data_IF_060711316718
#
_entry.id   IF_060711316718
#
_cell.length_a   1.000
_cell.length_b   1.000
_cell.length_c   1.000
_cell.angle_alpha   90.00
_cell.angle_beta   90.00
_cell.angle_gamma   90.00
#
_symmetry.space_group_name_H-M   'P 1'
#
loop_
_entity.id
_entity.type
_entity.pdbx_description
1 polymer ?
#
# COMPACT_ATOMS: atom_id res chain seq x y z
N UNK A 1 -4.96 16.15 1.40
CA UNK A 1 -4.58 16.77 2.68
C UNK A 1 -3.64 17.00 3.14
N UNK A 2 -3.14 18.18 3.88
CA UNK A 2 -1.51 17.99 4.05
C UNK A 2 -1.22 16.94 5.62
N UNK A 3 -0.20 16.64 5.53
CA UNK A 3 -0.12 15.93 7.07
C UNK A 3 -0.34 16.58 8.00
N UNK A 4 -0.95 16.00 9.27
CA UNK A 4 -0.84 16.78 10.17
C UNK A 4 -0.25 17.39 11.27
N UNK A 5 -0.25 18.36 11.77
CA UNK A 5 1.31 18.62 12.71
C UNK A 5 1.75 18.11 13.50
N UNK A 6 1.37 17.18 14.40
CA UNK A 6 1.58 16.43 15.06
C UNK A 6 1.96 15.09 14.66
N UNK A 7 1.46 14.68 13.79
CA UNK A 7 2.10 13.19 12.62
C UNK A 7 3.76 13.85 11.96
N UNK A 8 3.87 15.24 11.42
CA UNK A 8 4.94 15.65 10.56
C UNK A 8 5.99 16.12 12.03
N UNK A 9 5.58 16.66 13.21
CA UNK A 9 6.66 16.68 14.23
C UNK A 9 7.06 15.08 14.79
N UNK A 10 6.47 14.12 15.01
CA UNK A 10 6.93 12.56 15.35
C UNK A 10 7.56 12.03 14.12
N UNK A 11 6.99 12.54 12.95
CA UNK A 11 7.89 11.62 11.60
C UNK A 11 9.66 12.77 11.81
N UNK A 12 9.53 13.84 11.66
CA UNK A 12 10.59 14.52 12.03
C UNK A 12 11.56 14.25 13.08
N UNK A 13 10.76 14.03 14.56
CA UNK A 13 11.58 13.57 15.17
C UNK A 13 12.29 11.77 15.17
N UNK A 14 11.59 11.09 14.66
CA UNK A 14 12.02 9.78 13.92
C UNK A 14 13.19 9.55 12.79
N UNK A 15 13.03 10.32 12.14
CA UNK A 15 14.12 10.96 10.99
C UNK A 15 15.36 11.37 11.76
N UNK A 16 15.32 12.32 12.64
CA UNK A 16 16.42 12.93 13.59
C UNK A 16 17.15 11.46 14.20
N UNK A 17 16.21 10.93 14.56
CA UNK A 17 16.95 9.92 15.79
C UNK A 17 17.61 8.70 14.67
N UNK A 18 17.47 8.79 13.86
CA UNK A 18 17.53 7.63 13.33
C UNK A 18 18.48 7.93 11.91
N UNK A 19 19.08 9.41 12.03
CA UNK A 19 19.85 9.52 11.16
C UNK A 19 21.31 8.78 10.96
N UNK A 20 21.64 8.55 11.47
CA UNK A 20 23.13 7.96 12.39
C UNK A 20 23.06 6.38 12.04
N UNK A 21 21.99 5.54 12.22
CA UNK A 21 21.32 4.31 11.97
C UNK A 21 21.36 4.03 10.36
N UNK A 22 20.40 4.96 9.90
CA UNK A 22 20.66 5.07 8.72
C UNK A 22 21.68 5.19 7.67
N UNK A 23 22.80 6.19 8.34
CA UNK A 23 23.90 6.67 7.11
C UNK A 23 24.51 5.06 7.51
N UNK A 24 24.87 4.72 8.82
CA UNK A 24 25.46 2.97 8.63
C UNK A 24 25.02 1.96 7.98
N UNK A 25 23.37 1.91 7.88
CA UNK A 25 23.07 0.89 7.10
C UNK A 25 23.24 1.53 5.49
N UNK A 26 23.47 2.46 4.94
CA UNK A 26 24.05 3.14 3.07
C UNK A 26 25.23 2.94 3.34
N UNK A 27 26.12 2.82 4.43
CA UNK A 27 27.38 3.00 3.73
C UNK A 27 27.62 1.60 3.61
N UNK A 28 26.90 0.77 4.75
CA UNK A 28 27.22 -0.43 4.41
C UNK A 28 26.90 -1.36 3.23
N UNK A 29 25.57 -0.96 2.66
CA UNK A 29 25.27 -1.69 1.76
C UNK A 29 25.64 -0.78 -0.03
N UNK A 30 26.74 0.15 0.50
CA UNK A 30 27.45 1.04 -0.53
C UNK A 30 28.34 -0.30 -0.52
N UNK A 31 29.35 -0.58 0.35
CA UNK A 31 30.35 -1.34 0.60
C UNK A 31 30.00 -2.80 -0.29
N UNK A 32 28.76 -3.32 0.23
CA UNK A 32 28.39 -4.18 -0.39
C UNK A 32 28.68 -4.63 -1.78
N UNK A 33 27.54 -3.49 -1.76
CA UNK A 33 27.62 -3.30 -3.76
C UNK A 33 28.62 -2.95 -4.07
N UNK A 34 30.26 -2.31 -3.88
CA UNK A 34 31.06 -2.09 -4.68
C UNK A 34 32.21 -3.23 -4.43
N UNK A 35 31.94 -3.84 -3.02
CA UNK A 35 33.19 -4.73 -3.05
C UNK A 35 32.96 -6.41 -2.93
N UNK A 36 31.26 -6.80 -2.95
CA UNK A 36 30.63 -7.70 -3.02
C UNK A 36 31.01 -8.61 -1.94
N UNK A 37 31.32 -7.68 -0.58
CA UNK A 37 31.78 -8.38 0.73
C UNK A 37 31.17 -7.23 1.70
N UNK A 38 30.59 -7.98 2.92
CA UNK A 38 30.34 -7.15 3.80
C UNK A 38 28.99 -8.08 5.11
N UNK A 39 28.92 -7.53 5.96
CA UNK A 39 28.03 -7.76 6.99
C UNK A 39 26.66 -7.34 6.77
N UNK A 40 25.54 -7.70 5.92
CA UNK A 40 24.23 -7.81 5.29
C UNK A 40 23.71 -7.47 6.80
N UNK A 41 24.29 -7.91 8.10
CA UNK A 41 23.45 -7.84 9.38
C UNK A 41 23.37 -7.17 9.68
N UNK A 42 24.33 -5.87 9.26
CA UNK A 42 24.01 -4.47 9.79
C UNK A 42 22.78 -3.60 8.62
N UNK A 43 22.70 -4.02 8.22
CA UNK A 43 21.78 -3.50 6.72
C UNK A 43 20.50 -3.69 6.91
N UNK A 44 19.91 -4.78 7.48
CA UNK A 44 18.80 -5.60 7.38
C UNK A 44 19.12 -6.46 8.33
N UNK A 45 17.68 -6.59 9.51
CA UNK A 45 17.60 -7.79 10.22
C UNK A 45 17.27 -9.13 9.38
N UNK A 46 18.26 -10.08 10.36
CA UNK A 46 17.92 -11.86 10.04
C UNK A 46 16.77 -12.03 9.64
N UNK A 47 15.76 -12.04 10.78
CA UNK A 47 14.15 -12.59 10.79
C UNK A 47 13.95 -12.40 9.50
N UNK A 48 13.69 -11.21 9.07
CA UNK A 48 13.14 -10.31 7.97
C UNK A 48 13.96 -10.51 6.68
N UNK A 49 14.94 -11.09 6.22
CA UNK A 49 15.65 -11.84 5.62
C UNK A 49 14.94 -13.10 5.12
N UNK A 50 14.62 -14.10 6.45
CA UNK A 50 14.52 -15.08 6.41
C UNK A 50 13.40 -15.34 5.63
N UNK A 51 12.19 -14.56 6.35
CA UNK A 51 10.56 -14.35 6.01
C UNK A 51 10.55 -13.56 4.29
N UNK A 52 11.53 -12.66 4.08
CA UNK A 52 11.72 -12.21 2.75
C UNK A 52 12.00 -13.76 1.49
N UNK A 53 13.10 -14.74 1.97
CA UNK A 53 13.59 -15.65 1.15
C UNK A 53 12.04 -16.63 1.57
N UNK A 54 11.67 -16.92 2.50
CA UNK A 54 10.24 -17.71 2.00
C UNK A 54 9.50 -17.32 1.49
N UNK A 55 9.22 -16.17 0.98
CA UNK A 55 8.13 -15.46 0.10
C UNK A 55 8.50 -15.44 -1.11
N UNK A 56 9.67 -15.52 -1.53
CA UNK A 56 10.66 -15.85 -2.72
C UNK A 56 10.30 -17.02 -3.09
N UNK A 57 10.26 -18.08 -2.47
CA UNK A 57 10.43 -19.95 -2.46
C UNK A 57 12.00 -20.35 -2.42
N UNK A 58 12.68 -19.62 -1.84
CA UNK A 58 14.04 -19.50 -1.90
C UNK A 58 14.73 -20.91 -0.43
N UNK A 59 13.81 -22.27 -0.57
CA UNK A 59 14.09 -22.94 0.62
C UNK A 59 15.01 -22.91 1.01
N UNK A 60 16.34 -22.94 -0.33
CA UNK A 60 17.64 -23.54 0.22
C UNK A 60 18.83 -22.36 0.92
N UNK A 61 17.77 -20.91 0.46
CA UNK A 61 18.86 -19.55 1.41
C UNK A 61 18.17 -19.78 2.98
N UNK A 62 16.80 -20.39 3.00
CA UNK A 62 15.95 -20.29 4.10
C UNK A 62 16.70 -21.24 5.42
N UNK A 63 17.05 -22.30 4.85
CA UNK A 63 17.72 -23.31 5.79
C UNK A 63 19.08 -22.77 6.01
N UNK A 64 19.83 -22.46 4.74
CA UNK A 64 21.09 -21.55 5.63
C UNK A 64 21.45 -20.34 5.99
N UNK A 65 20.55 -19.30 5.83
CA UNK A 65 20.33 -18.23 7.18
C UNK A 65 20.06 -19.15 8.36
N UNK A 66 19.35 -19.98 9.08
CA UNK A 66 18.83 -20.84 9.96
C UNK A 66 19.67 -21.54 10.31
N UNK A 67 20.70 -22.27 9.36
CA UNK A 67 21.89 -23.14 10.40
C UNK A 67 23.24 -22.86 10.59
N UNK A 68 23.65 -21.32 10.32
CA UNK A 68 24.53 -20.68 11.01
C UNK A 68 25.83 -20.45 9.92
N UNK A 69 26.29 -22.12 9.45
CA UNK A 69 26.93 -22.19 8.68
C UNK A 69 26.62 -21.45 7.39
N UNK A 70 27.39 -20.54 6.70
CA UNK A 70 27.64 -20.27 5.67
C UNK A 70 26.10 -19.05 5.39
N UNK A 71 26.13 -18.14 6.79
CA UNK A 71 24.75 -17.48 6.78
C UNK A 71 25.44 -15.77 6.24
N UNK A 72 26.68 -15.90 6.54
CA UNK A 72 27.17 -14.48 5.73
C UNK A 72 26.87 -14.27 4.28
N UNK A 73 27.14 -15.90 3.56
CA UNK A 73 27.09 -15.82 2.06
C UNK A 73 25.95 -16.15 1.66
N UNK A 74 24.70 -16.72 2.62
CA UNK A 74 23.83 -16.72 1.76
C UNK A 74 22.55 -15.28 2.28
N UNK A 75 23.21 -14.61 3.29
CA UNK A 75 22.31 -13.30 3.33
C UNK A 75 22.75 -12.05 2.30
N UNK A 76 24.25 -12.40 2.14
CA UNK A 76 24.66 -11.27 0.96
C UNK A 76 24.14 -11.55 -0.22
N UNK A 77 24.18 -12.95 -1.03
CA UNK A 77 23.65 -13.04 -1.89
C UNK A 77 22.27 -12.89 -1.66
N UNK A 78 21.11 -13.26 -0.69
CA UNK A 78 19.81 -12.77 -0.53
C UNK A 78 19.35 -11.19 -0.92
N UNK A 79 20.13 -10.10 0.06
CA UNK A 79 20.05 -9.08 0.28
C UNK A 79 20.86 -8.41 -1.72
N UNK A 80 21.58 -8.64 -1.89
CA UNK A 80 21.73 -8.39 -3.55
C UNK A 80 21.23 -8.86 -4.62
N UNK A 81 20.00 -9.80 -4.22
CA UNK A 81 18.83 -10.51 -4.86
C UNK A 81 17.90 -9.57 -5.12
N UNK A 82 17.36 -9.15 -3.79
CA UNK A 82 16.26 -8.43 -3.32
C UNK A 82 16.62 -6.86 -4.30
N UNK A 83 17.73 -6.19 -3.38
CA UNK A 83 17.82 -5.35 -4.28
C UNK A 83 18.11 -4.56 -5.20
N UNK A 84 18.68 -6.00 -6.15
CA UNK A 84 18.73 -5.56 -7.76
C UNK A 84 19.90 -4.83 -7.87
N UNK A 85 21.43 -5.24 -8.62
CA UNK A 85 22.41 -4.53 -8.81
C UNK A 85 21.82 -3.70 -10.07
N UNK A 86 20.77 -4.10 -11.26
CA UNK A 86 20.28 -3.72 -12.04
C UNK A 86 18.65 -3.38 -12.19
N UNK A 87 18.37 -2.61 -12.79
CA UNK A 87 17.42 -2.00 -13.13
C UNK A 87 16.51 -2.96 -14.02
N UNK A 88 16.52 -4.02 -14.22
CA UNK A 88 15.98 -5.34 -15.13
C UNK A 88 14.62 -5.35 -14.35
N UNK A 89 13.61 -4.96 -15.15
CA UNK A 89 12.23 -5.46 -14.51
C UNK A 89 11.94 -6.37 -15.52
N UNK A 90 10.87 -8.01 -15.53
CA UNK A 90 10.25 -8.48 -16.04
C UNK A 90 9.14 -7.35 -16.58
N UNK A 91 8.81 -7.73 -17.91
CA UNK A 91 7.83 -7.14 -18.14
C UNK A 91 6.53 -6.73 -17.78
N UNK A 92 6.50 -8.26 -16.91
CA UNK A 92 5.28 -8.48 -16.08
C UNK A 92 4.75 -7.66 -15.08
N UNK A 93 6.48 -6.92 -14.82
CA UNK A 93 6.09 -5.72 -13.60
C UNK A 93 4.90 -4.84 -13.83
N UNK A 94 5.03 -4.26 -15.51
CA UNK A 94 3.93 -3.20 -15.92
C UNK A 94 2.41 -3.88 -15.92
N UNK A 95 2.05 -5.05 -16.16
CA UNK A 95 0.73 -5.90 -16.10
C UNK A 95 0.58 -6.06 -14.81
N UNK A 96 1.58 -6.40 -13.89
CA UNK A 96 1.23 -6.32 -12.23
C UNK A 96 0.70 -5.33 -11.59
N UNK A 97 1.34 -4.44 -11.98
CA UNK A 97 1.70 -2.84 -11.68
C UNK A 97 0.18 -2.28 -12.28
N UNK A 98 -0.35 -2.76 -13.70
CA UNK A 98 -1.79 -2.03 -13.89
C UNK A 98 -3.05 -2.95 -13.50
N UNK A 99 -2.72 -4.16 -12.74
CA UNK A 99 -3.31 -4.66 -12.06
C UNK A 99 -3.79 -4.23 -10.51
N UNK A 100 -2.39 -3.79 -10.03
CA UNK A 100 -2.46 -3.03 -8.46
C UNK A 100 -3.24 -1.82 -8.52
N UNK A 101 -3.09 -1.15 -9.79
CA UNK A 101 -3.81 0.40 -9.62
C UNK A 101 -4.76 0.92 -10.25
N UNK A 102 -5.60 -0.43 -10.16
CA UNK A 102 -6.82 -0.73 -10.27
C UNK A 102 -7.95 -0.93 -9.11
N UNK A 103 -6.88 -1.51 -7.76
CA UNK A 103 -6.94 -1.37 -6.66
C UNK A 103 -6.96 0.08 -5.66
N UNK A 104 -6.72 0.68 -6.30
CA UNK A 104 -6.25 2.64 -5.88
C UNK A 104 -6.96 3.41 -6.10
N UNK A 105 -7.48 3.77 -5.21
CA UNK A 105 -8.98 5.01 -5.34
C UNK A 105 -8.53 6.29 -4.74
N UNK A 106 -9.02 7.38 -5.16
CA UNK A 106 -9.35 8.61 -4.54
C UNK A 106 -9.93 8.61 -3.92
N UNK A 107 -9.56 9.01 -2.38
CA UNK A 107 -10.80 9.31 -1.37
C UNK A 107 -11.47 10.92 -1.20
N UNK A 108 -12.26 10.94 -1.74
CA UNK A 108 -12.91 12.54 -1.26
C UNK A 108 -14.02 12.89 0.21
N UNK A 109 -13.86 13.64 1.19
CA UNK A 109 -14.90 13.73 1.53
C UNK A 109 -15.19 14.94 1.97
N UNK A 110 -16.17 15.21 1.95
CA UNK A 110 -17.48 17.04 2.55
C UNK A 110 -17.23 16.74 3.86
N UNK A 111 -16.76 17.11 4.41
CA UNK A 111 -16.66 18.06 5.91
C UNK A 111 -17.42 19.39 5.78
N UNK A 112 -18.30 19.70 6.40
CA UNK A 112 -18.96 20.98 5.96
C UNK A 112 -18.60 21.55 4.71
N UNK A 113 -17.97 22.79 4.60
CA UNK A 113 -17.23 23.57 3.47
C UNK A 113 -16.10 23.01 3.04
N UNK A 114 -15.03 22.22 3.51
CA UNK A 114 -14.15 21.83 3.15
C UNK A 114 -14.36 20.38 2.67
N UNK A 115 -13.50 20.12 1.42
CA UNK A 115 -13.39 18.99 0.78
C UNK A 115 -11.68 18.18 1.16
N UNK A 116 -11.91 17.46 1.89
CA UNK A 116 -10.76 16.35 2.54
C UNK A 116 -10.46 15.58 1.41
N UNK A 117 -9.00 15.54 0.89
CA UNK A 117 -8.79 14.42 -0.62
C UNK A 117 -7.90 13.64 -0.04
N UNK A 118 -7.42 12.13 -0.32
CA UNK A 118 -6.46 11.34 -0.19
C UNK A 118 -6.54 10.57 -0.99
N UNK A 119 -5.91 9.14 -0.34
CA UNK A 119 -5.85 8.06 -1.30
C UNK A 119 -6.08 6.52 -0.39
N UNK A 120 -6.88 6.01 -1.43
CA UNK A 120 -6.82 4.32 -0.53
C UNK A 120 -6.51 3.56 -1.54
N UNK A 121 -6.61 2.43 -0.94
CA UNK A 121 -6.32 0.83 -1.33
C UNK A 121 -7.03 -0.04 -1.13
N UNK A 122 -7.90 -0.77 -1.94
CA UNK A 122 -9.01 -2.19 -1.51
C UNK A 122 -8.09 -3.40 -0.85
N UNK A 123 -8.43 -3.39 0.33
CA UNK A 123 -6.92 -4.66 1.54
C UNK A 123 -8.39 -6.22 1.41
N UNK A 124 -9.54 -5.54 1.10
CA UNK A 124 -10.57 -6.73 0.60
C UNK A 124 -11.70 -6.41 0.02
N UNK A 125 -12.65 -7.13 -0.54
CA UNK A 125 -13.75 -7.42 -1.62
C UNK A 125 -14.19 -5.49 -1.49
N UNK A 126 -14.48 -5.52 0.18
CA UNK A 126 -15.28 -4.16 -0.17
C UNK A 126 -15.00 -3.06 0.92
N UNK A 127 -13.57 -3.54 1.28
CA UNK A 127 -12.71 -2.72 2.53
C UNK A 127 -11.40 -1.58 2.12
N UNK A 128 -11.61 -0.59 2.37
CA UNK A 128 -10.33 0.83 1.70
C UNK A 128 -9.72 0.60 3.09
N UNK A 129 -8.73 0.73 2.97
CA UNK A 129 -7.31 1.15 4.06
C UNK A 129 -6.72 3.08 3.40
N UNK A 130 -7.13 3.81 4.45
CA UNK A 130 -6.33 4.64 4.15
C UNK A 130 -5.60 5.19 5.22
N UNK A 131 -4.83 6.60 5.83
CA UNK A 131 -4.81 7.16 7.11
C UNK A 131 -6.05 7.18 8.18
N UNK A 132 -5.61 7.39 9.05
CA UNK A 132 -6.63 7.74 10.19
C UNK A 132 -6.76 9.77 9.73
N UNK A 133 -5.87 10.17 9.40
CA UNK A 133 -5.80 11.94 9.31
C UNK A 133 -6.92 12.20 8.01
N UNK A 134 -6.86 11.19 7.20
CA UNK A 134 -7.66 11.72 5.94
C UNK A 134 -9.43 11.02 6.49
N UNK A 135 -9.48 9.82 7.51
CA UNK A 135 -10.89 9.45 7.22
C UNK A 135 -10.77 9.35 9.24
N UNK A 136 -11.06 10.36 9.75
CA UNK A 136 -10.62 9.93 11.61
C UNK A 136 -11.90 9.19 12.33
N UNK A 137 -12.61 8.87 11.73
CA UNK A 137 -14.01 8.22 12.17
C UNK A 137 -15.10 8.23 11.77
N UNK A 138 -16.06 7.62 12.40
CA UNK A 138 -17.21 6.62 11.39
C UNK A 138 -18.45 8.07 10.62
N UNK A 139 -18.26 8.38 11.52
CA UNK A 139 -19.22 10.17 11.36
C UNK A 139 -18.70 10.82 9.97
N UNK A 140 -17.21 10.67 9.76
CA UNK A 140 -16.75 11.40 8.73
C UNK A 140 -16.71 10.21 7.19
N UNK A 141 -16.77 9.21 8.11
CA UNK A 141 -16.88 8.14 6.79
C UNK A 141 -17.93 8.32 5.92
N UNK A 142 -18.98 8.28 6.52
CA UNK A 142 -20.71 8.36 5.97
C UNK A 142 -20.60 9.42 5.22
N UNK A 143 -20.09 10.54 5.20
CA UNK A 143 -20.08 12.00 4.19
C UNK A 143 -19.15 11.21 3.00
N UNK A 144 -18.02 10.62 2.75
CA UNK A 144 -17.29 10.01 2.39
C UNK A 144 -17.36 9.64 1.30
N UNK A 145 -16.65 9.69 0.23
CA UNK A 145 -16.70 8.60 -1.52
C UNK A 145 -14.95 8.05 -1.51
N UNK A 146 -15.03 7.13 -2.03
CA UNK A 146 -13.78 6.27 -2.96
C UNK A 146 -14.30 6.11 -4.14
N UNK A 147 -13.12 6.84 -4.80
CA UNK A 147 -13.40 6.88 -6.81
C UNK A 147 -12.40 6.41 -7.04
N UNK A 148 -12.47 4.74 -8.23
CA UNK A 148 -11.75 4.00 -8.73
C UNK A 148 -11.89 4.42 -10.22
N UNK A 149 -10.08 4.31 -10.66
CA UNK A 149 -10.22 4.59 -12.16
C UNK A 149 -10.60 6.33 -12.56
N UNK A 150 -10.12 6.65 -11.34
CA UNK A 150 -9.89 8.81 -11.41
C UNK A 150 -8.43 8.71 -12.12
N UNK A 151 -8.17 8.36 -13.60
CA UNK A 151 -6.80 8.39 -14.00
C UNK A 151 -6.57 9.21 -15.71
N UNK A 152 -5.92 9.78 -15.54
CA UNK A 152 -5.50 9.92 -17.53
C UNK A 152 -5.17 8.93 -18.14
N UNK A 153 -6.40 9.32 -18.98
CA UNK A 153 -6.17 8.35 -20.16
C UNK A 153 -5.43 8.87 -21.50
N UNK A 154 -4.94 8.35 -22.66
CA UNK A 154 -4.14 8.74 -23.25
C UNK A 154 -4.48 10.11 -24.67
N UNK A 155 -5.91 10.27 -24.25
CA UNK A 155 -6.17 11.28 -25.28
C UNK A 155 -6.31 12.50 -24.20
N UNK A 156 -5.68 12.19 -22.85
CA UNK A 156 -6.16 13.66 -22.23
C UNK A 156 -7.11 13.79 -21.45
N UNK A 157 -8.37 12.56 -21.47
CA UNK A 157 -9.56 12.37 -21.02
C UNK A 157 -9.21 11.80 -19.67
N UNK A 158 -10.45 11.58 -18.45
CA UNK A 158 -10.21 11.36 -17.28
C UNK A 158 -11.00 9.67 -17.79
N UNK A 159 -10.74 9.15 -17.20
CA UNK A 159 -11.47 7.55 -17.01
C UNK A 159 -12.83 7.66 -16.69
N UNK A 160 -13.80 6.81 -16.96
CA UNK A 160 -15.19 6.58 -16.18
C UNK A 160 -14.85 6.31 -14.66
N UNK A 161 -15.07 7.21 -14.45
CA UNK A 161 -14.92 7.05 -12.49
C UNK A 161 -15.77 6.26 -12.20
N UNK A 162 -15.68 5.32 -11.20
CA UNK A 162 -16.82 4.58 -10.14
C UNK A 162 -16.68 5.21 -9.10
N UNK A 163 -17.36 5.55 -8.85
CA UNK A 163 -18.28 5.92 -7.26
C UNK A 163 -18.35 4.86 -6.18
N UNK A 164 -18.16 4.86 -5.11
CA UNK A 164 -18.94 4.28 -4.08
C UNK A 164 -19.08 4.89 -2.98
N UNK A 165 -20.23 5.00 -1.93
CA UNK A 165 -19.98 5.57 -0.50
C UNK A 165 -19.23 4.54 0.58
N UNK A 166 -18.44 5.89 0.97
CA UNK A 166 -18.14 4.61 2.45
C UNK A 166 -19.39 4.40 3.59
N UNK A 167 -19.19 3.46 3.74
CA UNK A 167 -20.09 2.65 5.07
C UNK A 167 -19.35 2.50 6.15
N UNK A 168 -19.52 3.40 6.68
CA UNK A 168 -18.48 3.47 8.21
C UNK A 168 -19.27 2.88 9.27
N UNK A 169 -20.44 3.04 8.57
CA UNK A 169 -21.59 2.24 9.62
C UNK A 169 -21.72 0.76 9.58
N UNK A 170 -21.46 0.27 8.65
CA UNK A 170 -21.01 -1.66 8.31
C UNK A 170 -19.89 -1.52 8.96
N UNK A 171 -18.67 -1.29 8.58
CA UNK A 171 -17.63 -1.39 9.25
C UNK A 171 -16.45 0.13 9.08
N UNK A 172 -15.92 0.26 10.44
CA UNK A 172 -15.04 1.02 10.76
C UNK A 172 -14.31 0.57 11.68
N UNK A 173 -12.57 0.37 11.55
CA UNK A 173 -12.03 0.22 12.19
C UNK A 173 -10.45 1.19 12.19
N UNK A 174 -10.08 1.87 13.17
CA UNK A 174 -8.42 2.90 13.39
C UNK A 174 -8.10 2.84 14.31
N UNK A 175 -6.99 3.07 13.81
CA UNK A 175 -5.43 3.86 15.19
C UNK A 175 -5.01 4.94 14.94
N UNK A 176 -4.79 6.12 15.30
CA UNK A 176 -4.22 7.23 15.45
C UNK A 176 -2.86 6.77 15.70
N UNK A 177 -2.07 6.05 16.42
CA UNK A 177 -0.94 6.21 16.41
C UNK A 177 -0.25 5.52 15.72
N UNK A 178 -0.72 4.51 14.90
CA UNK A 178 -0.16 3.91 12.92
C UNK A 178 -0.74 4.48 12.61
N UNK A 179 -1.64 5.84 12.23
CA UNK A 179 -2.41 6.58 11.39
C UNK A 179 -2.86 5.90 10.20
N UNK A 180 -3.93 4.87 10.52
CA UNK A 180 -5.05 4.13 9.70
C UNK A 180 -6.46 4.09 9.52
N UNK A 181 -7.12 3.92 8.73
CA UNK A 181 -8.42 3.88 9.06
C UNK A 181 -8.68 2.72 8.24
N UNK A 182 -9.14 1.63 8.17
CA UNK A 182 -10.20 0.64 7.27
C UNK A 182 -11.52 0.91 7.66
N UNK A 183 -12.25 0.93 6.09
CA UNK A 183 -13.79 1.76 5.94
C UNK A 183 -13.94 0.54 5.25
N UNK A 184 -15.42 -0.15 5.11
CA UNK A 184 -16.68 -0.71 4.20
C UNK A 184 -16.80 0.18 3.56
N UNK A 185 -17.05 -0.29 2.15
CA UNK A 185 -17.54 0.68 1.10
C UNK A 185 -18.89 -0.03 0.30
N UNK A 186 -19.75 0.77 -0.08
CA UNK A 186 -21.00 0.25 -0.92
C UNK A 186 -20.64 -1.07 -1.76
N UNK A 187 -21.38 -2.10 -1.97
CA UNK A 187 -20.96 -3.19 -2.96
C UNK A 187 -21.34 -3.06 -4.49
N UNK A 188 -21.95 -2.32 -4.71
CA UNK A 188 -22.13 -1.20 -6.32
C UNK A 188 -21.93 0.17 -6.29
N UNK A 189 -21.23 0.28 -7.24
CA UNK A 189 -21.08 2.05 -7.51
C UNK A 189 -22.12 2.67 -8.17
N UNK A 190 -21.99 4.03 -7.86
CA UNK A 190 -22.81 4.45 -8.75
C UNK A 190 -23.35 4.37 -10.06
N UNK A 191 -22.63 3.42 -10.85
CA UNK A 191 -22.84 2.90 -12.44
C UNK A 191 -22.76 1.39 -12.22
N UNK A 192 -23.20 0.28 -11.22
CA UNK A 192 -23.71 -0.58 -10.98
C UNK A 192 -22.41 -1.67 -11.26
N UNK A 193 -21.46 -1.35 -11.05
CA UNK A 193 -19.84 -1.79 -10.74
C UNK A 193 -19.96 -2.85 -9.34
N UNK A 194 -19.58 -3.99 -9.30
CA UNK A 194 -19.41 -4.24 -8.20
C UNK A 194 -17.89 -4.44 -7.77
N UNK A 195 -17.54 -3.71 -6.45
CA UNK A 195 -16.36 -3.35 -5.34
C UNK A 195 -15.24 -4.16 -5.68
N UNK A 196 -16.00 -5.71 -5.54
CA UNK A 196 -14.63 -6.48 -5.74
C UNK A 196 -14.20 -7.03 -7.37
N UNK A 197 -15.19 -6.27 -8.17
CA UNK A 197 -14.40 -6.02 -9.84
C UNK A 197 -13.32 -5.66 -10.05
N UNK A 198 -12.52 -4.62 -8.86
CA UNK A 198 -11.64 -3.87 -9.36
C UNK A 198 -10.10 -4.78 -8.35
N UNK A 199 -10.39 -5.85 -7.80
CA UNK A 199 -9.18 -6.56 -7.02
C UNK A 199 -8.77 -5.86 -5.75
N UNK A 200 -8.09 -6.36 -4.71
CA UNK A 200 -7.87 -6.18 -3.62
C UNK A 200 -6.25 -6.51 -3.55
N UNK A 201 -5.65 -6.26 -2.22
CA UNK A 201 -4.11 -6.49 -1.88
C UNK A 201 -4.36 -6.98 -0.30
N UNK A 202 -4.52 -8.33 -0.18
CA UNK A 202 -4.56 -8.95 1.39
C UNK A 202 -3.30 -8.48 2.08
N UNK A 203 -4.19 -8.28 3.58
CA UNK A 203 -2.94 -7.59 4.86
C UNK A 203 -2.50 -8.93 5.10
N UNK A 204 -0.86 -8.87 4.68
CA UNK A 204 0.10 -10.40 5.12
C UNK A 204 0.85 -9.46 6.42
N UNK A 205 0.64 -10.16 7.78
CA UNK A 205 1.20 -9.62 8.94
C UNK A 205 2.71 -10.48 8.67
N UNK A 206 3.34 -10.94 8.14
CA UNK A 206 5.00 -11.05 7.67
C UNK A 206 5.84 -10.28 7.34
N UNK A 207 6.65 -10.01 7.72
CA UNK A 207 7.89 -9.18 8.15
C UNK A 207 8.21 -9.40 7.13
N UNK A 208 9.38 -8.56 6.11
CA UNK A 208 11.15 -8.43 4.51
C UNK A 208 9.56 -8.34 3.60
N UNK A 209 8.52 -7.04 3.55
CA UNK A 209 7.93 -6.44 2.25
C UNK A 209 8.59 -5.30 1.42
N UNK A 210 9.05 -4.79 2.82
CA UNK A 210 10.48 -4.01 2.31
C UNK A 210 11.81 -4.26 2.88
N UNK A 211 12.71 -4.10 2.37
CA UNK A 211 13.98 -4.40 3.04
C UNK A 211 15.11 -2.83 2.77
N UNK A 212 16.01 -3.03 3.61
CA UNK A 212 16.74 -1.49 3.29
C UNK A 212 17.64 -1.70 1.63
N UNK A 213 17.32 -0.95 1.17
CA UNK A 213 17.65 -0.82 -0.47
C UNK A 213 17.29 -1.15 -1.33
N UNK A 214 16.12 -1.93 -1.59
CA UNK A 214 15.42 -2.32 -2.13
C UNK A 214 14.85 -1.25 -3.12
N UNK A 215 13.42 -1.22 -4.10
CA UNK A 215 12.86 -0.44 -4.66
C UNK A 215 11.55 -0.46 -4.26
N UNK A 216 10.57 0.30 -3.79
CA UNK A 216 9.06 0.06 -3.80
C UNK A 216 8.46 1.18 -4.68
N UNK A 217 7.01 1.34 -5.29
CA UNK A 217 6.13 1.76 -6.19
C UNK A 217 5.47 1.77 -4.98
N UNK A 218 5.08 3.40 -5.80
CA UNK A 218 3.86 4.06 -4.97
C UNK A 218 2.72 4.39 -5.93
N UNK A 219 1.12 4.26 -5.77
CA UNK A 219 0.15 4.70 -6.47
C UNK A 219 -0.60 5.62 -5.79
N UNK A 220 -0.97 6.83 -6.42
CA UNK A 220 -1.58 7.68 -5.34
C UNK A 220 -2.41 8.64 -5.86
N UNK A 221 -2.70 9.61 -5.38
CA UNK A 221 -3.80 10.49 -6.06
C UNK A 221 -3.19 12.03 -5.17
N UNK A 222 -1.90 12.32 -5.84
CA UNK A 222 -1.24 14.04 -5.26
C UNK A 222 -2.06 14.94 -5.56
N UNK A 223 -2.12 15.91 -4.67
CA UNK A 223 -3.57 17.10 -4.66
C UNK A 223 -4.71 16.75 -4.75
N UNK A 224 -5.19 15.52 -5.25
CA UNK A 224 -6.51 14.86 -5.38
C UNK A 224 -6.78 14.90 -7.36
N UNK A 225 -5.41 15.13 -7.95
CA UNK A 225 -4.86 14.79 -9.14
C UNK A 225 -5.98 13.47 -9.88
N UNK A 226 -5.64 12.84 -10.88
CA UNK A 226 -5.81 11.56 -11.61
C UNK A 226 -4.75 10.52 -10.96
N UNK A 227 -4.94 9.36 -10.91
CA UNK A 227 -3.95 8.26 -10.41
C UNK A 227 -2.28 8.60 -10.83
N UNK A 228 -1.56 8.99 -10.27
CA UNK A 228 -0.58 9.06 -10.93
C UNK A 228 0.61 8.06 -9.85
N UNK A 229 1.47 7.22 -10.47
CA UNK A 229 2.49 6.10 -9.99
C UNK A 229 4.15 7.04 -10.00
N UNK A 230 4.61 6.57 -8.91
CA UNK A 230 6.26 6.96 -8.37
C UNK A 230 6.56 5.43 -8.61
N UNK A 231 7.80 5.33 -9.44
CA UNK A 231 8.85 4.08 -9.95
C UNK A 231 10.13 4.32 -9.92
N UNK A 232 10.65 5.74 -9.87
CA UNK A 232 11.98 5.99 -9.65
C UNK A 232 11.97 6.97 -8.42
N UNK A 233 13.47 7.00 -7.96
CA UNK A 233 13.97 7.88 -7.00
C UNK A 233 13.09 7.18 -5.81
N UNK A 234 13.19 5.70 -5.54
CA UNK A 234 12.30 5.46 -4.57
C UNK A 234 12.52 3.84 -3.96
N UNK A 235 13.96 4.48 -3.11
CA UNK A 235 14.82 3.63 -2.30
C UNK A 235 14.37 3.36 -1.06
N UNK A 236 14.22 2.09 -0.20
CA UNK A 236 13.96 1.78 0.93
C UNK A 236 15.19 2.73 1.79
N UNK A 237 15.38 3.38 2.79
CA UNK A 237 16.58 3.66 3.28
C UNK A 237 16.76 2.97 4.31
N UNK A 238 15.62 3.11 5.39
CA UNK A 238 15.55 2.66 6.56
C UNK A 238 13.95 2.18 6.82
N UNK A 239 13.81 0.98 8.38
CA UNK A 239 12.94 -0.07 8.53
C UNK A 239 13.57 0.14 9.66
N UNK A 240 12.35 0.23 10.74
CA UNK A 240 12.41 -0.25 11.75
C UNK A 240 11.32 0.19 12.82
N UNK A 241 10.79 -0.63 14.00
CA UNK A 241 9.41 -0.05 14.61
C UNK A 241 8.50 -0.63 13.63
N UNK A 242 7.53 0.92 13.40
CA UNK A 242 6.61 0.30 13.05
C UNK A 242 6.81 1.11 11.19
N UNK A 243 7.53 1.60 10.99
CA UNK A 243 7.88 2.75 10.24
C UNK A 243 8.82 2.21 9.12
N UNK A 244 8.60 2.40 7.89
CA UNK A 244 9.86 2.68 6.65
C UNK A 244 10.14 3.87 6.28
N UNK A 245 11.28 4.08 6.20
CA UNK A 245 11.67 5.63 5.60
C UNK A 245 12.22 5.22 3.86
N UNK A 246 11.71 5.67 2.98
CA UNK A 246 12.10 5.85 2.02
C UNK A 246 12.04 6.85 0.68
N UNK A 247 12.74 6.94 0.26
CA UNK A 247 13.12 8.40 -0.73
C UNK A 247 11.93 8.13 -1.88
N UNK A 248 11.41 9.13 -2.56
CA UNK A 248 10.31 9.14 -3.56
C UNK A 248 9.88 10.46 -3.58
N UNK A 249 9.42 11.30 -4.96
CA UNK A 249 8.31 12.41 -4.96
C UNK A 249 6.61 11.98 -4.58
N UNK A 250 6.49 12.70 -3.35
CA UNK A 250 5.08 12.97 -3.01
C UNK A 250 4.70 14.29 -2.45
N UNK A 251 3.44 14.66 -2.83
CA UNK A 251 2.79 15.36 -2.90
C UNK A 251 1.52 15.64 -1.25
N UNK A 252 0.92 16.45 -0.66
CA UNK A 252 0.36 16.50 -0.08
C UNK A 252 -0.98 15.97 -0.75
N UNK A 253 -2.50 14.87 -0.32
CA UNK A 253 -2.89 13.95 -1.36
C UNK A 253 -2.46 12.60 -1.38
N UNK A 254 -1.17 12.52 -1.04
CA UNK A 254 -0.49 11.14 -1.25
C UNK A 254 -0.87 10.48 -0.22
N UNK A 255 -1.27 10.84 1.04
CA UNK A 255 -1.93 10.54 2.29
C UNK A 255 -2.62 9.09 1.98
N UNK A 256 -2.23 8.11 2.58
CA UNK A 256 -2.96 6.76 2.47
C UNK A 256 -2.84 6.27 1.11
N UNK A 257 -1.56 6.24 0.15
CA UNK A 257 -0.85 5.84 -0.64
C UNK A 257 -0.88 4.29 0.14
N UNK A 258 -1.12 2.98 -0.88
CA UNK A 258 0.09 2.20 -0.99
C UNK A 258 1.25 2.16 -1.22
N UNK A 259 2.40 1.42 -0.71
CA UNK A 259 3.42 1.77 -0.94
C UNK A 259 3.69 -0.03 -1.17
N UNK A 260 4.10 -0.54 -2.33
CA UNK A 260 4.51 -1.82 -3.22
C UNK A 260 6.12 -2.30 -3.10
N UNK A 261 6.45 -3.14 -3.37
CA UNK A 261 7.78 -3.41 -3.50
C UNK A 261 8.24 -4.12 -4.80
N UNK A 262 8.57 -4.25 -5.38
CA UNK A 262 8.89 -4.79 -7.06
C UNK A 262 8.24 -6.16 -7.65
N UNK A 263 7.22 -7.21 -6.50
CA UNK A 263 6.84 -7.68 -6.05
C UNK A 263 5.14 -7.52 -6.42
N UNK A 264 5.10 -6.11 -6.41
CA UNK A 264 3.37 -5.44 -6.25
C UNK A 264 3.29 -5.93 -5.22
N UNK A 265 3.57 -6.31 -3.72
CA UNK A 265 3.02 -6.71 -2.63
C UNK A 265 3.43 -5.55 -1.77
N UNK A 266 2.18 -5.43 -0.85
CA UNK A 266 1.79 -4.08 -0.28
C UNK A 266 2.26 -4.23 1.12
N UNK A 267 3.80 -3.11 0.77
CA UNK A 267 4.61 -3.17 2.02
C UNK A 267 4.15 -2.24 3.34
N UNK A 268 4.30 -1.17 2.95
CA UNK A 268 3.35 0.39 3.19
C UNK A 268 2.37 1.05 3.21
N UNK A 269 1.71 1.57 4.40
CA UNK A 269 0.93 2.78 4.41
C UNK A 269 1.72 4.04 4.07
N UNK A 270 1.99 4.67 3.20
CA UNK A 270 2.24 6.02 3.22
C UNK A 270 1.30 7.13 4.15
N UNK A 271 2.33 7.89 5.27
CA UNK A 271 1.25 9.11 5.82
C UNK A 271 2.17 10.56 5.63
N UNK A 272 3.53 10.30 5.56
CA UNK A 272 3.84 11.81 5.70
C UNK A 272 5.17 11.80 5.26
N UNK A 273 5.53 12.80 4.80
CA UNK A 273 6.95 13.14 4.39
C UNK A 273 7.40 14.47 4.99
N UNK A 274 8.94 14.42 4.52
CA UNK A 274 9.64 15.52 5.71
C UNK A 274 10.57 16.18 4.59
N UNK A 275 11.03 16.91 4.62
CA UNK A 275 12.03 18.00 3.72
C UNK A 275 13.70 17.52 4.74
N UNK A 276 14.67 16.77 3.77
CA UNK A 276 15.74 16.26 4.64
C UNK A 276 16.58 17.94 5.16
N UNK A 277 16.25 18.98 4.68
CA UNK A 277 16.50 20.35 5.38
C UNK A 277 16.39 20.75 6.59
N UNK A 278 14.77 20.34 6.51
CA UNK A 278 14.12 20.64 7.59
C UNK A 278 14.37 19.37 9.05
N UNK A 279 14.53 18.25 8.58
CA UNK A 279 15.09 17.42 9.49
C UNK A 279 16.23 17.54 9.86
N UNK A 280 17.33 18.30 8.61
CA UNK A 280 18.75 18.68 9.71
C UNK A 280 19.15 19.55 10.65
N UNK A 281 17.79 20.91 10.85
CA UNK A 281 17.60 21.45 11.34
C UNK A 281 18.20 22.55 10.64
N UNK A 282 18.62 22.91 9.71
CA UNK A 282 18.84 24.32 9.02
C UNK A 282 17.89 24.71 8.73
N UNK A 283 17.27 26.04 8.82
CA UNK A 283 16.77 27.01 8.65
C UNK A 283 17.56 28.04 7.73
N UNK A 284 17.40 27.66 6.52
CA UNK A 284 17.61 28.52 5.23
C UNK A 284 17.51 27.52 4.03
N UNK A 285 16.24 28.17 3.37
CA UNK A 285 16.07 27.14 2.08
C UNK A 285 17.35 27.54 0.80
N UNK A 286 18.36 26.60 1.20
CA UNK A 286 19.31 26.78 0.06
C UNK A 286 18.59 26.10 -1.40
N UNK A 287 18.70 26.78 -2.26
CA UNK A 287 18.37 26.17 -3.94
C UNK A 287 19.88 25.44 -4.13
N UNK A 288 19.45 24.89 -4.16
CA UNK A 288 20.18 23.38 -4.60
C UNK A 288 19.20 23.25 -6.09
N UNK A 289 19.76 23.80 -6.79
CA UNK A 289 19.06 23.21 -8.49
C UNK A 289 18.37 22.30 -8.62
N UNK A 290 18.58 21.24 -7.29
CA UNK A 290 17.72 19.66 -7.63
C UNK A 290 16.46 19.89 -6.33
N UNK A 291 15.51 19.59 -6.59
CA UNK A 291 14.47 19.48 -5.59
C UNK A 291 14.67 19.65 -4.30
N UNK A 292 13.45 19.47 -3.22
CA UNK A 292 13.89 19.20 -1.43
C UNK A 292 13.78 17.68 -1.56
N UNK A 293 15.13 17.07 -1.36
CA UNK A 293 15.15 15.88 -1.07
C UNK A 293 14.10 15.22 0.07
N UNK A 294 12.91 14.67 -0.29
CA UNK A 294 11.53 14.53 0.39
C UNK A 294 12.04 12.74 0.44
N UNK A 295 12.05 12.86 2.48
CA UNK A 295 12.39 11.52 2.51
C UNK A 295 10.70 10.71 3.65
N UNK A 296 10.32 10.32 3.00
CA UNK A 296 8.88 9.87 3.23
C UNK A 296 8.68 8.50 4.26
N UNK A 297 7.71 8.70 4.68
CA UNK A 297 7.52 7.81 6.27
C UNK A 297 5.99 7.39 5.94
N UNK A 298 6.27 5.62 5.80
CA UNK A 298 4.83 4.69 5.66
C UNK A 298 4.75 3.73 7.02
N UNK A 299 3.40 3.46 7.27
CA UNK A 299 3.53 2.37 8.10
C UNK A 299 3.33 1.16 7.86
N UNK A 300 4.19 0.10 8.54
CA UNK A 300 4.22 -1.14 8.09
C UNK A 300 2.94 -2.12 7.63
N UNK A 301 2.93 -2.95 6.58
CA UNK A 301 1.65 -3.75 6.60
C UNK A 301 1.77 -4.44 8.05
N UNK A 302 3.03 -5.34 8.79
CA UNK A 302 2.94 -6.20 9.20
C UNK A 302 2.56 -5.40 10.79
N UNK A 303 3.22 -4.03 11.03
CA UNK A 303 2.68 -3.41 12.10
C UNK A 303 1.03 -3.30 12.09
N UNK A 304 0.14 -2.98 11.12
CA UNK A 304 -0.87 -2.37 10.81
C UNK A 304 -1.92 -3.90 11.05
N UNK A 305 -1.30 -5.11 11.08
CA UNK A 305 -2.28 -6.22 10.95
C UNK A 305 -2.05 -7.12 12.28
N UNK A 306 -0.65 -6.69 13.27
CA UNK A 306 -0.43 -7.02 14.69
C UNK A 306 -1.47 -5.99 15.45
N UNK A 307 -1.11 -4.78 14.50
CA UNK A 307 -2.46 -4.08 15.64
C UNK A 307 -4.03 -4.15 15.34
N UNK A 308 -4.64 -4.53 14.22
CA UNK A 308 -5.71 -5.33 13.91
C UNK A 308 -6.36 -6.52 14.66
N UNK A 309 -4.76 -7.31 14.86
CA UNK A 309 -5.01 -8.37 15.60
C UNK A 309 -5.28 -8.10 17.08
N UNK A 310 -4.65 -7.33 17.86
CA UNK A 310 -5.03 -6.58 19.29
C UNK A 310 -6.68 -6.35 18.95
N UNK A 311 -6.97 -5.63 18.30
CA UNK A 311 -8.09 -4.68 18.49
C UNK A 311 -9.38 -5.21 18.46
N UNK A 312 -9.47 -6.60 17.24
CA UNK A 312 -10.11 -7.49 16.96
C UNK A 312 -9.79 -9.05 18.57
N UNK A 313 -9.02 -8.63 19.13
CA UNK A 313 -8.93 -9.77 20.25
C UNK A 313 -9.52 -9.29 21.95
N UNK A 314 -9.42 -7.59 21.63
CA UNK A 314 -10.50 -7.20 22.67
C UNK A 314 -11.76 -6.85 22.60
N UNK A 315 -12.04 -6.72 21.26
CA UNK A 315 -13.74 -6.91 20.74
C UNK A 315 -14.44 -8.19 21.01
N UNK A 316 -14.71 -8.32 22.32
CA UNK A 316 -15.64 -9.53 22.33
C UNK A 316 -16.52 -9.28 21.12
N UNK A 317 -16.60 -10.34 20.36
CA UNK A 317 -17.98 -10.52 19.02
C UNK A 317 -18.55 -10.03 19.23
N UNK A 318 -18.52 -8.78 19.05
CA UNK A 318 -19.92 -7.66 17.84
C UNK A 318 -20.45 -8.78 17.08
N UNK A 319 -21.68 -8.86 16.71
CA UNK A 319 -22.11 -9.79 16.10
C UNK A 319 -22.86 -9.05 15.22
N UNK A 320 -22.22 -9.07 13.97
CA UNK A 320 -22.20 -8.28 12.61
C UNK A 320 -21.40 -7.95 11.96
N UNK A 321 -19.70 -7.82 12.36
CA UNK A 321 -18.84 -7.27 11.34
C UNK A 321 -17.76 -8.53 11.15
N UNK A 322 -18.15 -9.85 11.41
CA UNK A 322 -17.27 -11.12 12.11
C UNK A 322 -16.69 -11.41 10.02
N UNK A 323 -17.69 -11.31 9.29
CA UNK A 323 -16.90 -11.56 8.12
C UNK A 323 -15.68 -10.55 7.34
N UNK A 324 -16.03 -9.26 7.83
CA UNK A 324 -15.08 -8.09 7.58
C UNK A 324 -13.71 -8.23 8.43
N UNK A 325 -13.92 -8.59 9.28
CA UNK A 325 -12.55 -9.16 10.13
C UNK A 325 -12.10 -10.34 10.05
N UNK A 326 -12.43 -11.22 9.38
CA UNK A 326 -12.12 -12.45 8.85
C UNK A 326 -11.83 -12.51 7.43
N UNK A 327 -12.52 -11.11 6.64
CA UNK A 327 -11.76 -10.66 5.18
C UNK A 327 -10.34 -10.20 5.42
N UNK A 328 -10.05 -9.16 6.55
CA UNK A 328 -8.67 -8.53 6.95
C UNK A 328 -7.42 -9.50 7.27
N UNK A 329 -8.17 -10.21 8.07
CA UNK A 329 -7.16 -11.37 8.87
C UNK A 329 -6.67 -12.81 8.36
N UNK A 330 -7.76 -12.77 8.03
CA UNK A 330 -7.91 -14.39 6.80
C UNK A 330 -8.25 -14.18 5.14
N UNK A 331 -7.54 -13.10 4.12
CA UNK A 331 -7.61 -13.26 3.42
C UNK A 331 -8.25 -14.25 2.12
N UNK A 332 -9.11 -14.37 1.42
CA UNK A 332 -9.34 -15.45 0.27
C UNK A 332 -8.71 -14.69 -0.62
N UNK A 333 -8.12 -16.24 -1.76
CA UNK A 333 -7.22 -15.30 -2.55
C UNK A 333 -8.23 -14.40 -3.59
N UNK A 334 -7.61 -13.63 -4.21
CA UNK A 334 -8.08 -12.44 -4.89
C UNK A 334 -8.72 -13.46 -6.41
N UNK A 335 -9.78 -13.70 -6.73
CA UNK A 335 -10.19 -13.75 -8.12
C UNK A 335 -9.35 -13.49 -8.96
N UNK A 336 -9.21 -14.51 -10.09
CA UNK A 336 -8.34 -14.14 -10.97
C UNK A 336 -9.45 -13.36 -11.78
N UNK A 337 -8.86 -11.59 -12.48
CA UNK A 337 -9.75 -11.29 -13.17
C UNK A 337 -9.94 -11.92 -13.87
N UNK A 338 -11.53 -11.86 -14.24
CA UNK A 338 -11.80 -12.88 -15.73
C UNK A 338 -11.29 -11.67 -16.71
N UNK A 339 -10.57 -12.26 -17.49
CA UNK A 339 -10.05 -11.17 -18.84
C UNK A 339 -11.20 -10.70 -19.22
N UNK A 340 -10.93 -9.09 -19.40
CA UNK A 340 -12.32 -8.40 -20.23
C UNK A 340 -12.41 -9.70 -21.75
N UNK A 341 -13.96 -9.73 -21.68
CA UNK A 341 -14.23 -10.65 -22.48
C UNK A 341 -13.50 -10.22 -23.22
N UNK A 342 -12.59 -11.38 -24.34
CA UNK A 342 -12.10 -10.80 -25.77
C UNK A 342 -13.59 -10.98 -26.74
N UNK A 343 -13.91 -9.57 -26.74
CA UNK A 343 -14.95 -9.42 -28.09
C UNK A 343 -14.57 -10.46 -28.84
N UNK A 344 -14.61 -11.89 -29.01
CA UNK A 344 -14.44 -13.05 -29.87
C UNK A 344 -15.79 -12.39 -30.93
N UNK A 345 -15.35 -12.09 -32.48
CA UNK A 345 -15.65 -11.83 -33.59
C UNK A 345 -16.71 -13.06 -33.86
N UNK A 346 -16.98 -14.20 -33.06
CA UNK A 346 -17.79 -15.26 -33.62
C UNK A 346 -19.33 -14.79 -33.83
N UNK A 347 -20.13 -14.66 -34.37
CA UNK A 347 -21.29 -14.50 -34.87
C UNK A 347 -22.48 -15.41 -34.55
N UNK A 348 -21.77 -16.18 -33.24
CA UNK A 348 -22.48 -17.62 -33.78
C UNK A 348 -23.35 -17.44 -31.89
N UNK A 349 -24.64 -17.64 -32.23
CA UNK A 349 -26.00 -17.60 -31.46
C UNK A 349 -25.51 -18.19 -30.21
N UNK A 350 -25.21 -17.64 -28.36
CA UNK A 350 -24.94 -18.02 -27.58
C UNK A 350 -26.21 -18.88 -26.65
N UNK A 351 -26.45 -19.78 -26.84
CA UNK A 351 -27.93 -20.43 -26.16
C UNK A 351 -27.53 -20.67 -24.61
N UNK A 352 -28.29 -19.89 -24.07
CA UNK A 352 -28.09 -19.77 -22.03
C UNK A 352 -29.80 -20.21 -22.28
N UNK A 353 -30.05 -21.48 -21.16
CA UNK A 353 -30.99 -21.85 -20.95
C UNK A 353 -31.06 -20.98 -18.76
N UNK A 354 -31.55 -20.25 -18.55
CA UNK A 354 -32.11 -19.45 -17.49
C UNK A 354 -33.23 -20.18 -16.78
N UNK A 355 -33.70 -21.35 -15.68
CA UNK A 355 -33.93 -21.20 -15.19
C UNK A 355 -35.16 -19.95 -14.31
N UNK A 356 -36.19 -19.60 -14.89
CA UNK A 356 -37.13 -18.61 -14.53
C UNK A 356 -38.45 -19.27 -13.27
N UNK A 357 -38.43 -18.72 -12.22
CA UNK A 357 -39.77 -18.88 -11.57
C UNK A 357 -40.69 -17.86 -11.95
N UNK A 358 -41.43 -17.27 -12.27
CA UNK A 358 -42.86 -17.06 -12.49
C UNK A 358 -44.17 -16.88 -11.70
N UNK A 359 -44.06 -16.34 -10.40
CA UNK A 359 -45.39 -16.21 -9.70
C UNK A 359 -46.29 -15.25 -10.09
N UNK A 360 -47.40 -14.94 -10.55
CA UNK A 360 -48.21 -14.56 -11.23
C UNK A 360 -49.47 -14.64 -10.61
N UNK A 361 -49.89 -13.32 -9.23
CA UNK A 361 -51.31 -13.39 -8.50
C UNK A 361 -52.49 -12.40 -9.44
N UNK A 362 -53.25 -13.43 -10.19
CA UNK A 362 -54.31 -12.65 -10.38
C UNK A 362 -55.71 -12.52 -9.44
N UNK A 363 -56.15 -11.22 -8.80
CA UNK A 363 -57.28 -10.47 -8.51
C UNK A 363 -57.96 -10.48 -9.63
N UNK A 364 -59.03 -11.63 -8.89
CA UNK A 364 -60.58 -11.71 -9.76
C UNK A 364 -61.62 -10.12 -9.19
#
# INVERSE_FOLDING_TARGET
MKTPRHIADSTSRRFRARTRERGGRLDELERIARTGRGDWSRVEEPHRLVERARRLGLTSEVDRLAAGEDREVAGTRLLEMVIGRSNFLGARFLSDGARAARSVGRIALEIGAERRLGTGVLVAPRLVMTNHHVIANEEEAVSGRVQFNYVEQRDGSIGTVSEYALRGDEFFVTDEELDFSIVAIEEMSTGGIPASSWGWHPLFGQTGKAIVGERVNILQHPDGRPQEVAIHENLVVDVFDSWVHYTTDTQAGSSGAPVFNNNWELAALHHAAVSLDDAAGGGDGGDSGDGPHLLNEGVRISSIVARLTELFSEEASTSGQGQFRSDLLNPAPVPAVATPLQEDGSTEPVEWEIPLTLRLSVRR
#
